data_IF_262701699392
#
_entry.id   IF_262701699392
#
_cell.length_a   1.000
_cell.length_b   1.000
_cell.length_c   1.000
_cell.angle_alpha   90.00
_cell.angle_beta   90.00
_cell.angle_gamma   90.00
#
_symmetry.space_group_name_H-M   'P 1'
#
loop_
_entity.id
_entity.type
_entity.pdbx_description
1 polymer ?
#
# COMPACT_ATOMS: atom_id res chain seq x y z
N UNK A 1 7.26 36.60 16.06
CA UNK A 1 6.67 35.14 16.16
C UNK A 1 7.95 34.79 15.26
N UNK A 2 8.55 33.87 15.74
CA UNK A 2 9.41 32.81 15.44
C UNK A 2 8.84 31.65 14.25
N UNK A 3 8.84 31.81 12.94
CA UNK A 3 8.96 30.75 12.16
C UNK A 3 9.13 29.51 12.30
N UNK A 4 8.22 28.62 13.36
CA UNK A 4 8.49 27.03 13.63
C UNK A 4 8.92 26.17 12.37
N UNK A 5 10.13 25.99 12.42
CA UNK A 5 11.00 25.59 11.34
C UNK A 5 9.94 24.10 10.89
N UNK A 6 8.95 24.20 9.63
CA UNK A 6 8.70 22.59 9.19
C UNK A 6 9.34 21.57 8.80
N UNK A 7 9.15 20.23 8.57
CA UNK A 7 9.70 19.69 7.76
C UNK A 7 8.94 19.71 6.12
N UNK A 8 10.24 19.74 5.64
CA UNK A 8 9.89 19.73 4.07
C UNK A 8 9.48 18.22 3.86
N UNK A 9 8.51 18.43 2.68
CA UNK A 9 7.66 17.17 2.18
C UNK A 9 8.74 16.66 1.17
N UNK A 10 9.08 15.17 1.24
CA UNK A 10 9.77 14.98 -0.05
C UNK A 10 8.75 15.14 -1.67
N UNK A 11 9.81 15.09 -2.39
CA UNK A 11 9.57 14.46 -4.16
C UNK A 11 8.77 13.21 -3.34
N UNK A 12 7.67 12.86 -4.36
CA UNK A 12 6.97 11.47 -4.13
C UNK A 12 6.03 11.62 -5.26
N UNK A 13 6.63 10.55 -6.32
CA UNK A 13 5.63 10.68 -7.53
C UNK A 13 5.63 9.34 -8.23
N UNK A 14 4.37 8.95 -8.43
CA UNK A 14 4.09 8.05 -8.58
C UNK A 14 3.54 8.12 -10.55
N UNK A 15 4.32 7.19 -11.23
CA UNK A 15 4.04 7.29 -13.36
C UNK A 15 3.36 5.51 -13.12
N UNK A 16 1.86 5.84 -13.43
CA UNK A 16 1.32 4.58 -13.76
C UNK A 16 0.68 4.62 -15.13
N UNK A 17 0.84 3.89 -16.60
CA UNK A 17 0.18 3.83 -17.37
C UNK A 17 -0.12 2.29 -17.81
N UNK A 18 -1.75 1.70 -18.45
CA UNK A 18 -1.82 0.79 -18.33
C UNK A 18 -3.27 0.56 -18.86
N UNK A 19 -3.75 -0.28 -18.82
CA UNK A 19 -5.33 -0.34 -18.94
C UNK A 19 -5.90 -1.00 -17.96
N UNK A 20 -7.37 -0.33 -17.38
CA UNK A 20 -8.33 -0.77 -16.36
C UNK A 20 -8.50 -2.38 -16.33
N UNK A 21 -8.57 -3.01 -15.48
CA UNK A 21 -9.52 -4.29 -15.03
C UNK A 21 -10.63 -3.68 -14.54
N UNK A 22 -10.54 -2.81 -13.55
CA UNK A 22 -11.39 -2.93 -12.43
C UNK A 22 -11.89 -1.62 -11.77
N UNK A 23 -12.91 -0.99 -11.69
CA UNK A 23 -13.23 0.52 -10.99
C UNK A 23 -14.16 -0.09 -9.61
N UNK A 24 -13.94 0.51 -8.91
CA UNK A 24 -14.38 0.22 -7.37
C UNK A 24 -14.59 1.40 -6.43
N UNK A 25 -15.54 2.87 -6.95
CA UNK A 25 -15.74 3.98 -6.44
C UNK A 25 -17.05 4.37 -6.12
N UNK A 26 -17.33 4.56 -4.96
CA UNK A 26 -18.40 4.83 -4.18
C UNK A 26 -18.39 6.72 -3.39
N UNK A 27 -19.96 6.70 -4.15
CA UNK A 27 -20.17 8.34 -2.60
C UNK A 27 -20.79 7.72 -1.62
N UNK A 28 -19.79 8.26 -0.14
CA UNK A 28 -20.38 8.06 1.03
C UNK A 28 -20.17 9.21 1.67
N UNK A 29 -20.80 9.09 3.16
CA UNK A 29 -20.74 10.30 4.17
C UNK A 29 -20.77 9.99 5.58
N UNK A 30 -19.25 10.53 5.72
CA UNK A 30 -19.09 9.90 6.88
C UNK A 30 -19.52 10.49 7.91
N UNK A 31 -18.89 9.84 9.41
CA UNK A 31 -20.14 9.82 10.94
C UNK A 31 -20.13 11.66 10.96
N UNK A 32 -19.11 12.49 10.65
CA UNK A 32 -19.16 13.94 11.03
C UNK A 32 -19.99 14.59 9.91
N UNK A 33 -20.86 13.48 9.04
CA UNK A 33 -21.69 14.19 8.13
C UNK A 33 -20.62 15.24 6.76
N UNK A 34 -19.41 14.96 6.35
CA UNK A 34 -19.20 15.45 5.61
C UNK A 34 -18.94 13.98 4.53
N UNK A 35 -19.81 15.11 2.83
CA UNK A 35 -19.60 14.04 2.28
C UNK A 35 -18.63 13.87 1.53
N UNK A 36 -18.05 12.47 0.86
CA UNK A 36 -16.93 11.89 0.21
C UNK A 36 -16.95 10.98 -1.19
N UNK A 37 -15.98 11.30 -2.24
CA UNK A 37 -16.50 10.17 -2.95
C UNK A 37 -14.85 9.56 -2.75
N UNK A 38 -14.63 8.33 -2.90
CA UNK A 38 -13.55 6.99 -2.46
C UNK A 38 -13.53 5.64 -3.34
N UNK A 39 -12.83 5.16 -3.40
CA UNK A 39 -12.53 4.17 -4.38
C UNK A 39 -11.12 3.94 -4.46
N UNK A 40 -10.98 2.70 -5.53
CA UNK A 40 -10.16 1.83 -6.42
C UNK A 40 -10.04 2.25 -8.08
N UNK A 41 -9.28 2.01 -8.60
CA UNK A 41 -8.80 1.49 -9.98
C UNK A 41 -7.87 0.48 -9.81
N UNK A 42 -8.24 -0.51 -10.10
CA UNK A 42 -7.04 -1.85 -10.92
C UNK A 42 -6.49 -1.74 -12.20
N UNK A 43 -5.41 -1.00 -12.84
CA UNK A 43 -4.80 -0.63 -14.04
C UNK A 43 -3.64 -2.04 -14.04
N UNK A 44 -3.55 -2.72 -14.86
CA UNK A 44 -3.04 -3.56 -15.66
C UNK A 44 -1.82 -2.94 -16.38
N UNK A 45 -0.35 -3.53 -16.33
CA UNK A 45 0.56 -3.01 -16.86
C UNK A 45 1.14 -4.38 -17.42
N UNK A 46 0.95 -5.47 -17.42
CA UNK A 46 1.15 -6.75 -18.55
C UNK A 46 0.25 -7.60 -17.84
N UNK A 47 0.58 -8.55 -18.54
CA UNK A 47 -0.45 -9.81 -18.72
C UNK A 47 -0.27 -10.27 -16.99
N UNK A 48 0.96 -10.53 -15.79
CA UNK A 48 0.16 -10.32 -14.49
C UNK A 48 0.71 -9.63 -13.11
N UNK A 49 0.67 -8.16 -13.88
CA UNK A 49 1.02 -7.00 -13.40
C UNK A 49 0.18 -6.09 -13.11
N UNK A 50 -0.84 -6.36 -12.23
CA UNK A 50 -2.03 -5.16 -11.65
C UNK A 50 -1.22 -4.35 -10.55
N UNK A 51 -1.99 -3.27 -10.54
CA UNK A 51 -1.42 -2.27 -9.66
C UNK A 51 -3.36 -0.99 -9.38
N UNK A 52 -3.04 -1.44 -8.52
CA UNK A 52 -4.35 -0.62 -7.34
C UNK A 52 -3.82 0.80 -7.22
N UNK A 53 -4.43 1.49 -7.45
CA UNK A 53 -4.58 3.00 -7.45
C UNK A 53 -6.22 3.43 -6.37
N UNK A 54 -5.58 4.13 -5.44
CA UNK A 54 -6.42 4.59 -4.85
C UNK A 54 -6.96 6.16 -4.73
N UNK A 55 -8.02 6.27 -4.39
CA UNK A 55 -9.03 7.67 -4.84
C UNK A 55 -9.14 7.79 -3.89
N UNK A 56 -9.49 9.03 -3.34
CA UNK A 56 -10.39 10.28 -2.09
C UNK A 56 -10.72 11.61 -2.39
N UNK A 57 -11.76 12.06 -2.34
CA UNK A 57 -11.89 12.98 -2.31
C UNK A 57 -13.25 14.09 -1.50
N UNK A 58 -13.08 14.91 -0.44
CA UNK A 58 -14.67 15.43 0.15
C UNK A 58 -15.20 16.27 -1.14
N UNK A 59 -16.44 16.41 -1.29
CA UNK A 59 -17.15 16.77 -1.99
C UNK A 59 -17.10 18.65 -2.04
N UNK A 60 -17.17 19.00 -0.95
CA UNK A 60 -17.03 20.41 -0.63
C UNK A 60 -15.56 20.96 -0.26
N UNK A 61 -15.27 21.93 -0.79
CA UNK A 61 -13.81 22.95 -0.15
C UNK A 61 -14.12 23.12 1.29
N UNK A 62 -13.24 24.34 1.86
CA UNK A 62 -13.67 25.14 3.19
C UNK A 62 -14.54 25.84 2.94
N UNK A 63 -14.54 26.68 1.53
CA UNK A 63 -15.16 27.94 1.25
C UNK A 63 -16.72 26.89 0.71
N UNK A 64 -16.90 25.82 1.22
CA UNK A 64 -18.71 25.36 0.29
C UNK A 64 -18.34 25.18 -1.15
N UNK A 65 -17.55 25.14 -2.01
CA UNK A 65 -17.75 24.87 -3.38
C UNK A 65 -17.13 23.48 -3.75
N UNK A 66 -17.46 23.40 -4.70
CA UNK A 66 -17.81 21.54 -5.24
C UNK A 66 -16.07 21.65 -5.36
N UNK A 67 -15.40 20.45 -4.90
CA UNK A 67 -13.76 20.06 -5.26
C UNK A 67 -14.16 19.31 -6.91
N UNK A 68 -12.78 19.65 -7.19
CA UNK A 68 -12.65 19.52 -8.73
C UNK A 68 -11.84 17.93 -8.73
N UNK A 69 -11.45 17.66 -7.51
CA UNK A 69 -10.82 16.04 -7.78
C UNK A 69 -12.17 15.13 -7.35
N UNK A 70 -13.06 15.46 -6.38
CA UNK A 70 -14.34 14.72 -6.11
C UNK A 70 -15.27 15.01 -7.96
N UNK A 71 -15.25 16.20 -8.42
CA UNK A 71 -16.03 15.73 -9.77
C UNK A 71 -15.21 14.45 -10.56
N UNK A 72 -14.01 15.19 -10.77
CA UNK A 72 -12.93 14.00 -11.64
C UNK A 72 -13.11 12.49 -11.15
N UNK A 73 -12.92 12.12 -10.13
CA UNK A 73 -13.38 11.04 -9.42
C UNK A 73 -14.84 10.32 -9.51
N UNK A 74 -15.77 11.31 -9.60
CA UNK A 74 -16.71 10.96 -10.16
C UNK A 74 -17.51 10.94 -11.62
N UNK A 75 -16.49 11.32 -12.32
CA UNK A 75 -16.26 10.95 -13.87
C UNK A 75 -15.72 9.82 -14.15
N UNK A 76 -14.57 9.43 -13.41
CA UNK A 76 -14.28 8.30 -13.63
C UNK A 76 -15.23 6.93 -12.86
N UNK A 77 -15.91 7.26 -11.56
CA UNK A 77 -16.99 6.33 -11.64
C UNK A 77 -17.84 5.91 -12.26
N UNK A 78 -18.69 7.27 -12.96
CA UNK A 78 -19.76 6.86 -13.99
C UNK A 78 -19.61 6.52 -15.68
N UNK A 79 -18.32 7.02 -15.83
CA UNK A 79 -17.41 6.71 -17.46
C UNK A 79 -16.42 5.41 -17.28
N UNK A 80 -15.81 5.33 -16.70
CA UNK A 80 -14.69 4.76 -16.88
C UNK A 80 -14.78 3.12 -16.88
N UNK A 81 -14.37 2.35 -17.72
CA UNK A 81 -14.83 0.84 -17.52
C UNK A 81 -13.10 -0.09 -17.96
N UNK A 82 -13.82 -1.41 -17.85
CA UNK A 82 -12.54 -2.49 -18.15
C UNK A 82 -12.10 -1.99 -19.32
N UNK A 83 -11.18 -2.00 -20.23
CA UNK A 83 -10.37 -2.03 -21.19
C UNK A 83 -10.06 -0.80 -21.73
N UNK A 84 -10.58 0.67 -20.93
CA UNK A 84 -9.70 1.91 -21.15
C UNK A 84 -8.63 1.71 -20.95
N UNK A 85 -7.64 2.78 -21.87
CA UNK A 85 -6.25 2.85 -21.62
C UNK A 85 -6.01 3.99 -20.40
N UNK A 86 -5.66 4.25 -19.28
CA UNK A 86 -5.27 5.47 -18.59
C UNK A 86 -3.97 5.44 -18.05
N UNK A 87 -3.39 7.25 -17.63
CA UNK A 87 -2.43 7.39 -17.46
C UNK A 87 -2.55 7.89 -16.11
N UNK A 88 -1.92 7.90 -14.65
CA UNK A 88 -1.46 8.16 -13.60
C UNK A 88 0.20 8.78 -13.28
N UNK A 89 -0.48 10.30 -14.09
CA UNK A 89 1.10 10.98 -13.95
C UNK A 89 1.59 11.38 -12.38
N UNK A 90 0.73 11.63 -11.34
CA UNK A 90 0.97 12.42 -10.32
C UNK A 90 0.76 11.62 -9.16
N UNK A 91 0.74 10.40 -8.86
CA UNK A 91 0.48 9.67 -7.79
C UNK A 91 1.31 9.99 -6.90
N UNK A 92 1.18 9.18 -5.65
CA UNK A 92 2.09 8.86 -4.50
C UNK A 92 2.30 8.16 -3.66
N UNK A 93 3.12 7.44 -3.04
CA UNK A 93 2.97 6.69 -2.20
C UNK A 93 2.65 6.75 -1.10
N UNK A 94 1.61 6.11 -0.04
CA UNK A 94 1.28 6.58 0.90
C UNK A 94 1.36 5.11 1.84
N UNK A 95 0.90 4.79 2.95
CA UNK A 95 0.83 3.79 3.67
C UNK A 95 -1.01 3.76 4.41
N UNK A 96 -1.26 2.85 3.63
CA UNK A 96 -2.65 2.00 4.13
C UNK A 96 -2.33 1.39 5.64
N UNK A 97 -2.62 1.87 7.18
CA UNK A 97 -2.73 1.56 8.41
C UNK A 97 -3.85 1.41 9.37
N UNK A 98 -3.73 0.45 10.11
CA UNK A 98 -4.82 0.06 10.86
C UNK A 98 -4.27 -0.57 12.17
N UNK A 99 -5.16 -0.46 13.12
CA UNK A 99 -4.86 -1.97 14.12
C UNK A 99 -5.81 -3.18 13.96
N UNK A 100 -5.35 -3.94 13.50
CA UNK A 100 -5.95 -5.56 12.85
C UNK A 100 -6.48 -6.41 14.04
N UNK A 101 -7.52 -6.88 14.05
CA UNK A 101 -8.39 -7.30 14.79
C UNK A 101 -7.51 -8.49 16.49
N UNK A 102 -6.60 -8.20 16.03
CA UNK A 102 -5.30 -9.28 17.02
C UNK A 102 -4.33 -8.22 17.75
N UNK A 103 -4.86 -6.62 17.42
CA UNK A 103 -4.25 -5.96 18.08
C UNK A 103 -3.27 -5.77 17.59
N UNK A 104 -2.46 -5.84 16.48
CA UNK A 104 -1.15 -5.53 15.89
C UNK A 104 -1.64 -4.70 15.02
N UNK A 105 -0.20 -3.54 14.81
CA UNK A 105 -0.33 -2.39 13.68
C UNK A 105 0.33 -3.28 12.41
N UNK A 106 -0.93 -3.01 11.35
CA UNK A 106 -0.67 -3.44 9.86
C UNK A 106 -0.46 -2.16 9.13
N UNK A 107 0.05 -2.21 8.26
CA UNK A 107 0.79 -1.13 7.69
C UNK A 107 0.95 -1.55 6.35
N UNK A 108 0.55 -1.08 5.02
CA UNK A 108 0.48 -1.41 3.60
C UNK A 108 1.16 -0.53 2.85
N UNK A 109 2.19 -0.52 1.63
CA UNK A 109 2.12 0.48 1.00
C UNK A 109 1.13 0.45 -0.18
N UNK A 110 0.62 2.04 -0.42
CA UNK A 110 -0.86 2.31 -1.24
C UNK A 110 -0.32 3.35 -2.18
N UNK A 111 -0.66 2.91 -3.66
CA UNK A 111 -0.36 3.92 -4.84
C UNK A 111 -1.68 4.93 -4.30
N UNK A 112 -1.80 6.44 -4.16
CA UNK A 112 -3.05 7.56 -4.15
C UNK A 112 -2.81 8.63 -5.63
N UNK A 113 -4.18 8.82 -6.21
CA UNK A 113 -4.15 9.58 -7.03
C UNK A 113 -5.18 10.49 -6.66
N UNK A 114 -4.86 11.88 -7.31
CA UNK A 114 -6.21 12.32 -7.23
C UNK A 114 -6.74 12.60 -8.56
N UNK A 115 -5.67 11.74 -9.81
CA UNK A 115 -6.50 12.03 -11.22
C UNK A 115 -6.04 10.96 -12.12
N UNK A 116 -6.76 10.30 -12.48
CA UNK A 116 -6.52 9.05 -13.78
C UNK A 116 -6.92 9.31 -14.76
N UNK A 117 -6.23 9.56 -16.04
CA UNK A 117 -6.43 10.41 -17.26
C UNK A 117 -6.61 9.06 -18.40
N UNK A 118 -7.43 9.08 -19.04
CA UNK A 118 -7.43 8.72 -20.64
C UNK A 118 -6.04 8.65 -21.29
N UNK A 119 -5.35 7.39 -21.86
CA UNK A 119 -4.68 7.99 -22.84
C UNK A 119 -5.49 8.07 -24.47
N UNK A 120 -4.77 9.03 -24.89
CA UNK A 120 -5.58 9.52 -26.37
C UNK A 120 -4.87 8.57 -27.04
N UNK A 121 -5.94 8.12 -28.46
CA UNK A 121 -5.01 8.29 -29.50
C UNK A 121 -4.05 8.35 -30.32
N UNK A 122 -4.00 9.61 -29.95
CA UNK A 122 -2.55 10.33 -30.48
C UNK A 122 -1.28 10.30 -29.48
N UNK A 123 -1.34 9.88 -28.19
CA UNK A 123 -0.46 9.94 -27.40
C UNK A 123 -0.03 8.06 -27.53
N UNK A 124 1.43 8.05 -27.43
CA UNK A 124 2.12 6.83 -27.30
C UNK A 124 1.64 6.31 -25.68
N UNK A 125 1.21 5.12 -26.01
CA UNK A 125 0.78 3.94 -24.96
C UNK A 125 1.63 2.75 -24.37
N UNK A 126 2.56 3.18 -23.35
CA UNK A 126 3.97 2.56 -22.71
C UNK A 126 2.99 2.11 -21.30
N UNK A 127 2.69 0.97 -21.61
CA UNK A 127 2.33 0.17 -19.96
C UNK A 127 3.99 -0.06 -19.17
N UNK A 128 3.89 0.73 -17.96
CA UNK A 128 4.56 0.74 -16.78
C UNK A 128 4.14 1.08 -15.67
N UNK A 129 4.65 0.70 -14.42
CA UNK A 129 5.01 1.47 -13.38
C UNK A 129 6.11 2.08 -12.30
N UNK A 130 6.35 3.32 -13.10
CA UNK A 130 7.02 3.85 -12.41
C UNK A 130 6.77 4.50 -10.60
N UNK A 131 8.31 4.86 -9.58
CA UNK A 131 8.55 6.11 -8.69
C UNK A 131 9.50 6.38 -8.60
N UNK A 132 9.68 7.69 -8.30
CA UNK A 132 10.07 8.51 -7.94
C UNK A 132 9.79 9.39 -6.51
N UNK A 133 10.96 9.19 -5.44
CA UNK A 133 10.77 9.92 -4.35
C UNK A 133 11.86 10.38 -3.85
N UNK A 134 11.94 11.15 -2.55
CA UNK A 134 12.87 11.33 -1.58
C UNK A 134 12.96 10.68 -0.52
N UNK A 135 13.80 10.48 0.37
CA UNK A 135 13.80 9.69 1.68
C UNK A 135 15.11 10.09 2.24
N UNK A 136 14.74 10.24 3.99
CA UNK A 136 15.78 10.10 4.52
C UNK A 136 16.71 8.66 4.72
N UNK A 137 17.45 8.12 4.61
CA UNK A 137 18.21 6.80 4.74
C UNK A 137 18.16 6.07 6.31
N UNK A 138 17.66 5.17 6.75
CA UNK A 138 17.82 4.98 8.14
C UNK A 138 19.22 3.72 7.60
N UNK A 139 18.87 3.13 7.30
CA UNK A 139 19.93 1.63 6.90
C UNK A 139 19.73 0.92 5.48
N UNK A 140 21.07 0.81 4.83
CA UNK A 140 20.82 -0.20 4.11
C UNK A 140 21.44 -1.38 4.22
N UNK A 141 20.99 -2.64 4.04
CA UNK A 141 21.42 -4.00 4.30
C UNK A 141 21.29 -4.87 2.61
N UNK A 142 22.63 -6.15 3.23
CA UNK A 142 21.83 -7.21 2.30
C UNK A 142 20.70 -7.86 2.52
N UNK A 143 19.77 -8.34 1.54
CA UNK A 143 18.75 -8.82 1.41
C UNK A 143 18.94 -10.70 1.67
N UNK A 144 18.51 -10.76 2.93
CA UNK A 144 18.58 -12.48 3.28
C UNK A 144 17.66 -13.24 3.33
N UNK A 145 17.70 -14.33 2.09
CA UNK A 145 16.43 -14.77 2.45
C UNK A 145 17.22 -16.77 2.50
N UNK A 146 16.69 -17.05 4.00
CA UNK A 146 16.85 -18.68 4.15
C UNK A 146 18.32 -18.58 5.21
N UNK A 147 18.49 -17.08 5.26
CA UNK A 147 20.08 -17.29 5.67
C UNK A 147 21.53 -17.06 4.73
N UNK A 148 20.76 -16.89 3.83
CA UNK A 148 21.62 -16.87 2.77
C UNK A 148 21.24 -14.79 1.84
N UNK A 149 22.67 -14.94 0.80
CA UNK A 149 22.39 -13.35 0.84
C UNK A 149 21.77 -13.66 -0.85
N UNK A 150 21.00 -12.84 -0.48
CA UNK A 150 20.17 -13.33 -2.39
C UNK A 150 21.26 -12.12 -3.55
N UNK A 151 22.31 -11.61 -3.42
CA UNK A 151 23.03 -10.33 -3.74
C UNK A 151 21.97 -9.19 -4.24
N UNK A 152 21.16 -8.55 -3.74
CA UNK A 152 20.40 -7.61 -3.93
C UNK A 152 20.36 -7.18 -2.29
N UNK A 153 20.08 -5.30 -2.11
CA UNK A 153 20.17 -4.74 -0.88
C UNK A 153 18.69 -3.95 -0.72
N UNK A 154 18.32 -3.82 0.65
CA UNK A 154 17.69 -3.21 1.05
C UNK A 154 17.66 -2.06 1.70
N UNK A 155 16.87 -0.66 0.95
CA UNK A 155 16.90 0.78 1.97
C UNK A 155 15.62 0.98 2.65
N UNK A 156 15.87 1.17 3.84
CA UNK A 156 14.92 1.64 4.73
C UNK A 156 14.84 2.70 5.13
N UNK A 157 14.29 3.60 5.28
CA UNK A 157 13.98 5.09 5.54
C UNK A 157 12.77 5.43 5.73
N UNK A 158 12.81 6.88 6.07
CA UNK A 158 11.51 7.72 6.06
C UNK A 158 10.86 8.81 4.96
N UNK A 159 10.25 8.93 4.18
CA UNK A 159 9.59 9.46 2.98
C UNK A 159 8.78 10.98 3.95
N UNK A 160 9.06 11.90 4.46
CA UNK A 160 8.64 12.88 5.08
C UNK A 160 7.46 13.40 3.70
N UNK A 161 5.68 13.44 4.28
CA UNK A 161 5.19 13.82 3.73
C UNK A 161 4.25 14.91 4.29
N UNK A 162 3.17 15.89 3.45
CA UNK A 162 2.82 17.14 3.76
C UNK A 162 2.76 16.87 5.11
N UNK A 163 2.15 17.93 6.33
CA UNK A 163 1.63 18.26 7.26
C UNK A 163 2.60 18.04 8.54
N UNK A 164 4.11 17.76 7.81
CA UNK A 164 5.24 17.18 8.90
C UNK A 164 5.37 15.94 9.20
N UNK A 165 4.25 15.01 8.95
CA UNK A 165 4.51 13.50 8.84
C UNK A 165 5.60 12.80 7.91
N UNK A 166 5.93 11.32 8.49
CA UNK A 166 6.65 10.53 7.99
C UNK A 166 5.83 9.06 7.78
N UNK A 167 6.67 8.64 6.57
CA UNK A 167 5.91 7.40 6.45
C UNK A 167 7.44 6.10 5.77
N UNK A 168 7.72 5.31 7.22
CA UNK A 168 8.44 4.56 6.89
C UNK A 168 8.37 3.76 5.36
N UNK A 169 9.47 3.48 5.25
CA UNK A 169 8.91 2.65 3.90
C UNK A 169 10.96 1.63 3.38
N UNK A 170 10.51 0.80 2.34
CA UNK A 170 11.36 -0.20 1.95
C UNK A 170 11.41 -0.29 0.54
N UNK A 171 12.80 -0.36 0.07
CA UNK A 171 13.45 -0.42 -1.30
C UNK A 171 14.25 -1.59 -1.65
N UNK A 172 14.15 -2.15 -2.61
CA UNK A 172 14.87 -3.45 -3.22
C UNK A 172 15.97 -2.76 -4.22
N UNK A 173 17.46 -2.98 -4.24
CA UNK A 173 18.17 -2.77 -5.30
C UNK A 173 18.68 -3.86 -5.65
N UNK A 174 18.78 -4.31 -6.64
CA UNK A 174 19.16 -6.10 -7.54
C UNK A 174 20.27 -5.45 -8.38
N UNK A 175 20.59 -4.50 -9.30
CA UNK A 175 21.83 -4.33 -10.08
C UNK A 175 22.83 -4.36 -9.36
N UNK A 176 23.91 -5.57 -9.31
CA UNK A 176 24.83 -5.52 -8.47
C UNK A 176 25.94 -3.91 -8.66
N UNK A 177 26.18 -3.26 -9.91
CA UNK A 177 27.02 -1.90 -9.19
C UNK A 177 26.23 -1.31 -8.68
N UNK A 178 24.53 -0.93 -8.68
CA UNK A 178 23.79 0.36 -7.71
C UNK A 178 23.77 -0.62 -6.49
N UNK A 179 23.60 -1.79 -6.31
CA UNK A 179 23.92 -2.31 -4.29
C UNK A 179 25.16 -1.93 -4.31
N UNK A 180 26.51 -2.45 -4.64
CA UNK A 180 27.67 -1.96 -4.55
C UNK A 180 27.76 -0.33 -4.14
N UNK A 181 27.18 0.33 -4.81
CA UNK A 181 27.42 1.87 -4.60
C UNK A 181 26.51 2.11 -3.57
N UNK A 182 25.35 1.86 -2.93
CA UNK A 182 24.11 2.40 -2.20
C UNK A 182 24.78 1.87 -0.85
N UNK A 183 25.21 0.22 -0.46
CA UNK A 183 26.03 0.09 0.36
C UNK A 183 27.30 0.65 0.81
N UNK A 184 28.27 0.75 0.28
CA UNK A 184 29.14 1.70 0.40
C UNK A 184 29.27 3.22 0.42
N UNK A 185 28.22 3.44 0.04
CA UNK A 185 27.67 5.17 0.06
C UNK A 185 26.71 6.13 0.62
N UNK A 186 25.71 4.95 1.12
CA UNK A 186 24.32 5.51 2.04
C UNK A 186 24.97 5.45 3.30
N UNK A 187 24.37 6.44 3.84
CA UNK A 187 24.55 6.32 5.35
C UNK A 187 23.08 6.97 6.32
N UNK A 188 23.02 6.47 7.31
CA UNK A 188 22.41 6.59 8.11
C UNK A 188 21.85 8.27 8.59
N UNK A 189 20.82 8.93 7.84
CA UNK A 189 20.44 10.37 7.97
C UNK A 189 20.95 11.24 6.88
N UNK A 190 21.67 10.24 5.73
CA UNK A 190 21.50 11.21 4.08
C UNK A 190 19.90 11.59 3.44
N UNK A 191 19.74 12.07 3.23
CA UNK A 191 19.18 12.42 2.35
C UNK A 191 19.04 11.98 0.56
N UNK A 192 17.98 11.02 0.27
CA UNK A 192 18.45 10.59 -1.11
C UNK A 192 17.42 10.72 -2.04
N UNK A 193 17.21 11.23 -3.48
CA UNK A 193 16.26 10.62 -4.06
C UNK A 193 16.74 9.19 -4.95
N UNK A 194 15.21 8.15 -5.17
CA UNK A 194 15.54 7.08 -5.79
C UNK A 194 14.47 7.03 -7.20
N UNK A 195 14.53 6.49 -7.82
CA UNK A 195 13.77 6.19 -8.99
C UNK A 195 13.53 4.49 -9.41
N UNK A 196 12.50 4.19 -9.63
CA UNK A 196 12.47 2.78 -10.13
C UNK A 196 11.21 2.60 -10.58
N UNK A 197 10.73 0.75 -10.74
CA UNK A 197 9.50 -0.06 -10.77
C UNK A 197 9.36 -0.27 -9.73
N UNK A 198 7.61 0.51 -9.97
CA UNK A 198 6.63 -0.63 -8.98
C UNK A 198 6.58 -1.99 -9.30
N UNK A 199 7.01 -2.98 -9.18
CA UNK A 199 6.78 -5.16 -9.34
C UNK A 199 5.64 -5.40 -8.19
N UNK A 200 4.09 -5.75 -8.98
CA UNK A 200 3.56 -6.38 -8.62
C UNK A 200 3.19 -7.70 -9.53
N UNK A 201 3.97 -8.59 -9.02
CA UNK A 201 3.26 -9.80 -10.05
C UNK A 201 2.88 -11.00 -9.58
N UNK A 202 1.97 -11.56 -10.35
CA UNK A 202 1.75 -13.30 -9.97
C UNK A 202 2.40 -14.06 -10.56
N UNK A 203 3.20 -15.18 -10.28
CA UNK A 203 4.36 -16.25 -10.48
C UNK A 203 3.56 -17.25 -10.59
N UNK A 204 3.30 -17.94 -11.60
CA UNK A 204 2.81 -19.32 -11.28
C UNK A 204 4.02 -20.16 -11.46
N UNK A 205 3.88 -21.30 -10.46
CA UNK A 205 4.95 -22.51 -10.46
C UNK A 205 3.66 -23.35 -10.82
N UNK A 206 4.18 -24.12 -11.61
CA UNK A 206 4.05 -25.74 -12.36
C UNK A 206 4.70 -26.82 -11.67
N UNK A 207 4.37 -27.87 -10.93
CA UNK A 207 4.61 -28.78 -10.45
C UNK A 207 4.15 -30.05 -10.55
N UNK A 208 5.09 -31.21 -11.09
CA UNK A 208 4.04 -32.29 -11.72
C UNK A 208 4.76 -33.29 -10.38
N UNK A 209 3.54 -33.99 -9.58
CA UNK A 209 2.97 -34.51 -8.43
C UNK A 209 3.75 -36.18 -8.85
N UNK A 210 4.11 -36.88 -8.88
CA UNK A 210 4.60 -38.38 -9.13
C UNK A 210 2.93 -39.05 -8.56
N UNK A 211 2.06 -39.58 -9.10
CA UNK A 211 0.96 -40.28 -8.50
C UNK A 211 1.32 -42.38 -8.65
N UNK A 212 0.82 -42.75 -7.57
CA UNK A 212 1.18 -44.28 -7.67
C UNK A 212 0.72 -44.94 -8.90
N UNK A 213 -0.32 -44.78 -9.74
CA UNK A 213 -0.66 -45.00 -11.14
C UNK A 213 -1.32 -44.03 -11.83
N UNK A 214 -1.08 -44.06 -13.10
CA UNK A 214 -1.50 -42.52 -14.31
C UNK A 214 -0.33 -41.48 -14.95
N UNK A 215 -0.63 -40.49 -15.33
CA UNK A 215 -0.41 -39.87 -15.63
C UNK A 215 0.15 -38.63 -14.48
N UNK A 216 1.32 -37.89 -14.45
CA UNK A 216 1.69 -37.06 -13.38
C UNK A 216 0.58 -36.20 -12.82
N UNK A 217 -0.29 -35.58 -11.86
CA UNK A 217 -0.66 -34.32 -11.51
C UNK A 217 -0.15 -33.39 -11.77
N UNK A 218 -0.75 -32.49 -12.28
CA UNK A 218 -0.21 -31.34 -12.90
C UNK A 218 -0.69 -30.43 -11.13
N UNK A 219 0.03 -29.45 -10.64
CA UNK A 219 -0.13 -28.68 -9.54
C UNK A 219 0.67 -27.39 -9.75
N UNK A 220 -0.62 -26.54 -9.72
CA UNK A 220 -0.19 -24.93 -9.98
C UNK A 220 -0.18 -24.28 -8.93
N UNK A 221 0.92 -23.85 -8.14
CA UNK A 221 0.91 -22.96 -7.03
C UNK A 221 1.24 -21.55 -7.79
N UNK A 222 0.49 -20.84 -6.83
CA UNK A 222 1.13 -19.03 -7.37
C UNK A 222 1.34 -18.55 -6.32
N UNK A 223 2.54 -17.45 -6.14
CA UNK A 223 3.35 -16.51 -5.30
C UNK A 223 3.53 -15.02 -6.25
N UNK A 224 2.55 -14.45 -5.42
CA UNK A 224 2.69 -12.83 -5.18
C UNK A 224 3.98 -11.94 -5.16
N UNK A 225 4.41 -11.21 -5.64
CA UNK A 225 5.73 -10.87 -5.75
C UNK A 225 5.21 -9.19 -5.80
N UNK A 226 5.28 -8.22 -4.68
CA UNK A 226 5.44 -6.99 -4.47
C UNK A 226 6.63 -6.58 -4.08
N UNK A 227 7.42 -5.26 -4.65
CA UNK A 227 8.69 -4.45 -4.37
C UNK A 227 8.92 -3.73 -4.98
N UNK A 228 9.30 -2.42 -4.53
CA UNK A 228 9.76 -1.27 -5.27
C UNK A 228 11.23 -1.15 -5.32
N UNK A 229 11.13 -1.53 -6.44
CA UNK A 229 12.53 -1.74 -7.08
C UNK A 229 13.44 -0.66 -8.08
N UNK A 230 14.40 -0.26 -7.13
CA UNK A 230 15.33 0.71 -7.57
C UNK A 230 16.30 0.31 -8.43
N UNK A 231 15.92 1.81 -9.57
CA UNK A 231 16.78 1.55 -11.12
C UNK A 231 17.97 2.55 -10.67
N UNK A 232 17.56 3.46 -10.22
CA UNK A 232 18.97 4.52 -10.16
C UNK A 232 18.46 5.02 -8.66
N UNK A 233 19.32 6.30 -8.17
CA UNK A 233 18.99 6.95 -7.43
C UNK A 233 19.96 8.34 -7.12
N UNK A 234 20.40 9.19 -6.65
CA UNK A 234 21.21 10.09 -6.36
C UNK A 234 22.16 10.05 -5.51
N UNK A 235 23.74 10.63 -5.43
CA UNK A 235 24.37 10.42 -4.18
C UNK A 235 23.84 11.24 -3.10
N UNK A 236 24.31 10.90 -2.02
CA UNK A 236 23.50 11.67 -0.58
C UNK A 236 23.62 13.36 -1.29
N UNK A 237 22.85 14.17 -0.70
CA UNK A 237 22.65 15.54 -0.17
C UNK A 237 23.77 16.00 0.47
N UNK A 238 24.66 16.38 0.06
CA UNK A 238 25.33 17.91 0.53
C UNK A 238 24.78 18.39 1.75
N UNK A 239 24.87 18.30 3.17
CA UNK A 239 24.26 19.04 4.10
C UNK A 239 23.89 20.33 4.02
N UNK A 240 24.58 21.35 3.28
CA UNK A 240 24.35 22.82 2.86
C UNK A 240 23.23 22.43 1.65
N UNK A 241 22.73 21.44 1.23
CA UNK A 241 21.42 21.37 0.22
C UNK A 241 20.69 21.99 0.91
N UNK A 242 19.58 22.61 0.19
CA UNK A 242 18.31 23.49 0.82
C UNK A 242 17.11 22.15 1.13
N UNK A 243 17.04 20.96 0.35
CA UNK A 243 16.29 20.07 0.40
C UNK A 243 16.95 18.51 1.04
N UNK A 244 18.25 18.81 1.92
CA UNK A 244 18.45 18.01 3.45
C UNK A 244 17.43 17.96 4.31
N UNK A 245 17.22 16.84 4.38
CA UNK A 245 15.89 16.56 5.62
C UNK A 245 16.95 17.03 6.69
N UNK A 246 15.97 17.58 8.10
CA UNK A 246 16.32 18.24 9.22
C UNK A 246 16.38 16.75 9.93
N UNK A 247 17.27 16.11 10.46
CA UNK A 247 17.53 15.04 10.96
C UNK A 247 16.76 14.99 12.57
N UNK A 248 16.53 16.01 13.23
CA UNK A 248 15.71 16.77 14.14
C UNK A 248 14.23 16.46 14.46
N UNK A 249 13.90 17.00 12.89
CA UNK A 249 12.78 17.52 12.60
C UNK A 249 11.71 15.98 12.07
N UNK A 250 12.83 14.99 11.22
CA UNK A 250 12.48 13.78 11.50
C UNK A 250 12.02 12.76 12.43
N UNK A 251 12.89 12.87 13.14
CA UNK A 251 12.86 12.41 14.68
C UNK A 251 11.41 13.02 15.26
N UNK A 252 11.43 14.40 15.61
CA UNK A 252 10.23 14.79 16.34
C UNK A 252 8.54 13.73 15.22
N UNK A 253 9.06 13.97 13.97
CA UNK A 253 7.81 13.46 13.27
C UNK A 253 7.70 11.38 13.46
N UNK A 254 8.92 10.87 13.53
CA UNK A 254 8.98 9.61 13.67
C UNK A 254 7.80 9.66 15.45
N UNK A 255 8.32 10.05 16.60
CA UNK A 255 7.76 9.79 17.85
C UNK A 255 6.34 10.60 17.83
N UNK A 256 5.98 11.89 16.99
CA UNK A 256 4.43 11.68 16.73
C UNK A 256 3.84 10.77 16.23
N UNK A 257 4.49 9.83 14.94
CA UNK A 257 3.56 8.83 14.55
C UNK A 257 3.24 7.38 15.72
N UNK A 258 4.58 6.76 16.40
CA UNK A 258 4.56 6.26 17.24
C UNK A 258 3.85 6.64 18.33
N UNK A 259 3.21 7.65 18.59
CA UNK A 259 2.41 7.68 20.24
C UNK A 259 0.99 7.61 19.26
N UNK A 260 0.45 8.25 17.61
CA UNK A 260 -0.42 8.17 17.05
C UNK A 260 -1.29 6.86 16.68
N UNK A 261 0.19 5.78 16.90
CA UNK A 261 0.11 4.32 16.47
C UNK A 261 -0.68 3.56 17.39
N UNK A 262 0.03 4.23 19.32
CA UNK A 262 -0.24 3.66 20.43
C UNK A 262 -1.79 4.37 20.78
N UNK A 263 -2.21 5.44 20.33
CA UNK A 263 -3.61 6.17 20.73
C UNK A 263 -4.29 5.01 19.50
N UNK A 264 -4.05 4.51 18.54
CA UNK A 264 -5.19 4.34 17.98
C UNK A 264 -5.15 2.55 17.94
N UNK A 265 -4.65 1.81 18.44
CA UNK A 265 -4.27 0.73 19.20
C UNK A 265 -5.11 0.64 20.46
N UNK A 266 -5.17 1.80 21.00
CA UNK A 266 -5.51 1.75 22.83
C UNK A 266 -7.24 2.21 22.38
N UNK A 267 -7.56 3.42 21.23
CA UNK A 267 -8.45 3.39 20.77
C UNK A 267 -9.89 1.77 21.07
N UNK A 268 -9.07 1.35 19.72
CA UNK A 268 -9.20 0.07 19.31
C UNK A 268 -9.81 -1.29 20.24
N UNK A 269 -8.75 -1.33 21.29
CA UNK A 269 -9.18 -1.91 22.30
C UNK A 269 -10.22 -1.68 23.06
N UNK A 270 -10.45 -0.35 23.17
CA UNK A 270 -11.64 0.36 24.22
C UNK A 270 -12.64 -0.11 23.32
N UNK A 271 -12.90 -0.06 22.54
CA UNK A 271 -13.94 0.21 21.41
C UNK A 271 -14.67 -1.76 21.68
N UNK A 272 -13.47 -2.77 21.53
CA UNK A 272 -13.64 -4.10 21.76
C UNK A 272 -13.91 -4.64 22.93
N UNK A 273 -13.80 -3.81 23.83
CA UNK A 273 -14.40 -3.85 25.59
C UNK A 273 -15.84 -3.19 25.76
N UNK A 274 -16.01 -2.28 25.00
CA UNK A 274 -17.17 -1.77 24.99
C UNK A 274 -18.17 -2.73 24.02
N UNK A 275 -17.83 -3.51 22.97
CA UNK A 275 -18.89 -4.13 22.39
C UNK A 275 -18.81 -5.64 23.29
N UNK A 276 -18.01 -5.91 24.22
CA UNK A 276 -18.17 -6.98 25.22
C UNK A 276 -18.99 -6.98 25.99
N UNK A 277 -19.16 -5.90 26.93
CA UNK A 277 -20.03 -5.16 27.94
C UNK A 277 -21.25 -5.27 27.65
N UNK A 278 -21.62 -4.93 25.77
CA UNK A 278 -23.27 -4.74 25.49
C UNK A 278 -23.88 -5.81 25.23
N UNK A 279 -23.16 -6.93 24.85
CA UNK A 279 -23.41 -8.59 24.95
C UNK A 279 -23.77 -9.35 25.84
N UNK A 280 -24.03 -8.63 27.16
CA UNK A 280 -23.91 -9.29 28.62
C UNK A 280 -25.44 -8.82 28.74
N UNK A 281 -26.37 -8.31 28.68
CA UNK A 281 -27.39 -7.14 28.68
C UNK A 281 -29.38 -7.81 27.91
N UNK A 282 -28.63 -8.98 26.98
CA UNK A 282 -30.46 -9.26 25.93
C UNK A 282 -29.82 -10.78 26.76
N UNK A 283 -30.48 -10.86 27.66
CA UNK A 283 -31.50 -11.77 27.77
C UNK A 283 -33.29 -11.97 27.23
N UNK A 284 -32.96 -12.16 26.19
CA UNK A 284 -33.86 -12.64 25.26
C UNK A 284 -33.88 -13.66 24.66
N UNK A 285 -34.88 -14.41 25.27
CA UNK A 285 -34.98 -15.94 24.31
C UNK A 285 -35.80 -15.79 23.00
N UNK A 286 -35.35 -16.74 22.06
CA UNK A 286 -35.05 -17.84 22.36
C UNK A 286 -34.08 -18.89 20.97
N UNK A 287 -33.52 -20.08 21.04
CA UNK A 287 -33.20 -20.61 19.80
C UNK A 287 -34.51 -21.99 19.66
N UNK A 288 -34.98 -21.80 18.31
CA UNK A 288 -35.76 -22.81 17.90
C UNK A 288 -35.08 -24.40 17.63
N UNK A 289 -33.91 -24.65 18.18
CA UNK A 289 -33.07 -25.98 17.93
C UNK A 289 -33.14 -26.70 18.88
N UNK A 290 -33.55 -26.53 20.29
CA UNK A 290 -33.02 -27.54 21.22
C UNK A 290 -34.17 -28.56 21.32
N UNK A 291 -34.34 -29.12 20.25
CA UNK A 291 -34.75 -30.89 20.25
C UNK A 291 -34.47 -31.56 18.87
N UNK A 292 -32.79 -31.58 18.93
CA UNK A 292 -32.46 -32.70 18.19
C UNK A 292 -31.59 -33.78 19.17
N UNK A 293 -32.39 -35.17 19.53
CA UNK A 293 -32.01 -35.80 20.32
C UNK A 293 -30.25 -36.47 18.82
N UNK A 294 -29.53 -36.84 20.00
CA UNK A 294 -27.95 -36.87 18.70
C UNK A 294 -28.56 -38.49 18.66
N UNK A 295 -28.41 -38.85 17.14
CA UNK A 295 -28.43 -40.10 16.40
C UNK A 295 -26.65 -40.54 16.48
N UNK A 296 -27.48 -41.71 16.60
CA UNK A 296 -25.92 -42.49 16.83
C UNK A 296 -25.73 -43.19 16.44
N UNK A 297 -24.76 -42.80 15.64
CA UNK A 297 -24.56 -44.05 13.81
C UNK A 297 -23.57 -44.91 14.45
N UNK A 298 -23.21 -45.97 14.36
CA UNK A 298 -22.56 -46.98 14.68
C UNK A 298 -21.70 -47.06 13.02
N UNK A 299 -20.04 -47.59 13.56
CA UNK A 299 -19.63 -47.49 12.37
C UNK A 299 -20.11 -48.80 11.57
N UNK A 300 -20.98 -49.69 12.08
CA UNK A 300 -21.48 -50.74 10.55
C UNK A 300 -22.15 -49.96 9.69
N UNK A 301 -22.49 -48.53 10.04
CA UNK A 301 -23.81 -47.57 8.86
C UNK A 301 -22.58 -46.86 8.27
N UNK A 302 -21.64 -47.07 8.00
CA UNK A 302 -20.70 -46.65 6.33
C UNK A 302 -20.82 -47.35 5.98
N UNK A 303 -21.30 -47.08 4.68
CA UNK A 303 -20.92 -48.55 3.41
C UNK A 303 -19.27 -48.06 2.81
N UNK A 304 -18.22 -49.18 3.24
CA UNK A 304 -17.20 -49.22 3.36
C UNK A 304 -15.96 -47.89 3.24
#
# INVERSE_FOLDING_TARGET
MANEKTLQEAENTVHIEGTITEVRIEEDTLPDKREVISGEIDIQVDENSVHTVHLFSFKYKKDKSINGIYKGIKTMMEEYKAGDKVRVSTGAIRLNEYAGQDGTWKSYPQVNANFVNRVKETEVFEPQAKFSFEMMVVSVKEEMKNDEETGRAIIKGYIPIYGGAVIPFETVVADPNAVSYVTNTYEKGNTVSLHGEIVNQKIATRREIEVGFGAPQEKIDYKTVREYLVKGGSAPYEEDDKNVFDTKLVAKAVKAREAEIEEKKEKKKAKEKQAQGNKSNDNGFGDPFSESKPIDISDDDLPF
#
